data_IF_602591810333
#
_entry.id   IF_602591810333
#
_cell.length_a   1.000
_cell.length_b   1.000
_cell.length_c   1.000
_cell.angle_alpha   90.00
_cell.angle_beta   90.00
_cell.angle_gamma   90.00
#
_symmetry.space_group_name_H-M   'P 1'
#
loop_
_entity.id
_entity.type
_entity.pdbx_description
1 polymer ?
#
# COMPACT_ATOMS: atom_id res chain seq x y z
N UNK A 1 -7.64 57.42 -71.47
CA UNK A 1 -8.89 57.46 -72.35
C UNK A 1 -9.67 56.63 -71.11
N UNK A 2 -10.85 57.34 -70.47
CA UNK A 2 -12.27 56.75 -70.75
C UNK A 2 -12.13 55.74 -69.57
N UNK A 3 -12.70 56.29 -68.31
CA UNK A 3 -14.39 56.30 -67.91
C UNK A 3 -15.05 54.58 -68.05
N UNK A 4 -15.48 54.29 -66.90
CA UNK A 4 -16.67 55.13 -65.71
C UNK A 4 -16.70 54.54 -64.36
N UNK A 5 -17.43 55.56 -63.48
CA UNK A 5 -17.83 55.25 -62.10
C UNK A 5 -19.07 53.99 -62.18
N UNK A 6 -19.23 53.72 -60.88
CA UNK A 6 -20.33 53.48 -59.79
C UNK A 6 -20.66 51.87 -59.54
N UNK A 7 -21.35 51.44 -58.60
CA UNK A 7 -21.53 52.69 -57.54
C UNK A 7 -22.67 50.89 -56.56
N UNK A 8 -22.57 51.44 -54.89
CA UNK A 8 -23.61 50.24 -54.28
C UNK A 8 -23.49 48.44 -53.84
N UNK A 9 -24.29 48.27 -52.70
CA UNK A 9 -24.44 47.49 -52.06
C UNK A 9 -24.61 46.18 -51.85
N UNK A 10 -24.33 46.06 -50.75
CA UNK A 10 -24.95 44.75 -49.58
C UNK A 10 -24.53 43.20 -49.98
N UNK A 11 -24.88 42.92 -48.86
CA UNK A 11 -24.71 41.37 -48.01
C UNK A 11 -23.86 40.61 -48.54
N UNK A 12 -23.07 39.91 -47.22
CA UNK A 12 -23.46 38.53 -46.56
C UNK A 12 -22.44 37.17 -47.14
N UNK A 13 -21.68 36.49 -46.35
CA UNK A 13 -21.76 35.43 -45.36
C UNK A 13 -20.35 35.04 -45.07
N UNK A 14 -19.52 35.21 -44.04
CA UNK A 14 -19.64 34.34 -43.26
C UNK A 14 -18.72 33.44 -43.06
N UNK A 15 -17.57 32.94 -42.46
CA UNK A 15 -16.66 32.05 -42.01
C UNK A 15 -15.76 32.20 -40.53
N UNK A 16 -16.46 31.52 -39.55
CA UNK A 16 -16.02 31.43 -38.10
C UNK A 16 -14.48 31.25 -38.52
N UNK A 17 -14.09 32.26 -37.35
CA UNK A 17 -12.92 31.68 -36.21
C UNK A 17 -12.63 32.11 -34.91
N UNK A 18 -13.69 31.47 -34.31
CA UNK A 18 -14.21 32.02 -32.53
C UNK A 18 -13.43 31.34 -31.64
N UNK A 19 -12.25 31.88 -31.51
CA UNK A 19 -11.28 32.01 -30.51
C UNK A 19 -11.73 32.76 -28.89
N UNK A 20 -12.77 31.48 -28.73
CA UNK A 20 -13.23 32.12 -27.46
C UNK A 20 -12.41 31.96 -26.43
N UNK A 21 -11.45 32.88 -25.85
CA UNK A 21 -10.63 33.03 -24.72
C UNK A 21 -11.66 31.67 -23.28
N UNK A 22 -10.61 31.25 -23.32
CA UNK A 22 -10.66 30.31 -22.03
C UNK A 22 -10.07 30.76 -20.91
N UNK A 23 -10.44 31.82 -20.28
CA UNK A 23 -9.36 33.04 -19.06
C UNK A 23 -9.13 31.27 -18.44
N UNK A 24 -7.45 31.56 -18.26
CA UNK A 24 -6.76 30.74 -17.45
C UNK A 24 -7.68 31.36 -16.27
N UNK A 25 -7.92 30.18 -15.40
CA UNK A 25 -8.14 30.48 -13.85
C UNK A 25 -6.72 30.62 -13.40
N UNK A 26 -6.87 31.99 -12.39
CA UNK A 26 -5.63 32.00 -12.05
C UNK A 26 -5.48 30.65 -11.06
N UNK A 27 -3.98 30.24 -11.08
CA UNK A 27 -3.24 29.31 -10.46
C UNK A 27 -3.34 29.63 -8.78
N UNK A 28 -4.55 29.68 -8.47
CA UNK A 28 -4.88 29.65 -7.02
C UNK A 28 -3.38 28.31 -6.29
N UNK A 29 -3.68 28.68 -5.48
CA UNK A 29 -2.44 28.36 -4.00
C UNK A 29 -2.62 26.73 -4.46
N UNK A 30 -1.86 25.90 -5.24
CA UNK A 30 -1.51 24.52 -4.95
C UNK A 30 -1.57 24.66 -3.47
N UNK A 31 -2.65 24.23 -2.53
CA UNK A 31 -2.52 23.77 -1.07
C UNK A 31 -1.68 22.96 -1.18
N UNK A 32 -0.30 22.82 0.01
CA UNK A 32 0.77 22.07 0.03
C UNK A 32 0.32 20.72 0.63
N UNK A 33 0.58 19.45 -0.02
CA UNK A 33 0.40 18.19 0.18
C UNK A 33 1.18 17.78 1.08
N UNK A 34 0.73 17.35 1.89
CA UNK A 34 1.54 16.50 3.13
C UNK A 34 2.08 15.06 2.88
N UNK A 35 3.35 15.24 3.57
CA UNK A 35 3.65 13.66 2.86
C UNK A 35 3.13 12.45 3.83
N UNK A 36 2.95 11.61 3.16
CA UNK A 36 2.43 10.59 3.62
C UNK A 36 3.08 9.38 4.56
N UNK A 37 2.42 9.01 5.28
CA UNK A 37 3.07 8.48 6.20
C UNK A 37 2.68 7.12 6.64
N UNK A 38 3.02 5.82 6.55
CA UNK A 38 2.67 4.44 7.53
C UNK A 38 2.96 4.21 8.92
N UNK A 39 2.21 3.49 9.70
CA UNK A 39 2.88 2.77 10.96
C UNK A 39 3.07 1.72 10.98
N UNK A 40 4.47 1.56 11.75
CA UNK A 40 4.78 0.02 12.24
C UNK A 40 4.40 -0.26 13.25
N UNK A 41 3.13 -1.46 13.23
CA UNK A 41 2.73 -1.50 14.52
C UNK A 41 3.51 -3.15 15.22
N UNK A 42 3.34 -3.31 16.45
CA UNK A 42 4.48 -4.74 16.81
C UNK A 42 3.77 -5.38 17.57
N UNK A 43 3.55 -6.62 16.67
CA UNK A 43 2.95 -8.01 17.66
C UNK A 43 3.43 -8.07 19.05
N UNK A 44 2.46 -8.02 19.45
CA UNK A 44 2.23 -7.76 21.41
C UNK A 44 3.19 -9.07 21.38
N UNK A 45 4.17 -9.36 22.07
CA UNK A 45 4.86 -10.28 22.64
C UNK A 45 5.34 -11.39 21.42
N UNK A 46 5.90 -10.88 19.76
CA UNK A 46 5.58 -11.29 18.55
C UNK A 46 6.94 -12.61 18.80
N UNK A 47 8.41 -11.99 19.32
CA UNK A 47 9.50 -12.91 19.34
C UNK A 47 9.31 -14.05 20.16
N UNK A 48 8.42 -14.05 21.49
CA UNK A 48 8.52 -15.25 22.39
C UNK A 48 7.42 -16.08 21.61
N UNK A 49 6.45 -15.46 20.48
CA UNK A 49 5.50 -16.66 20.02
C UNK A 49 5.78 -17.23 18.71
N UNK A 50 7.17 -16.79 17.98
CA UNK A 50 7.64 -17.43 16.65
C UNK A 50 7.79 -18.68 16.78
N UNK A 51 8.05 -19.91 17.43
CA UNK A 51 8.13 -21.04 17.52
C UNK A 51 6.62 -21.50 17.85
N UNK A 52 5.63 -20.93 18.48
CA UNK A 52 4.08 -21.45 17.97
C UNK A 52 3.98 -21.34 16.81
N UNK A 53 3.91 -19.82 16.18
CA UNK A 53 3.26 -19.72 14.67
C UNK A 53 4.27 -20.59 14.26
N UNK A 54 5.63 -21.03 13.93
CA UNK A 54 5.88 -21.65 13.08
C UNK A 54 5.46 -23.21 12.77
N UNK A 55 4.89 -23.79 14.13
CA UNK A 55 3.81 -25.17 14.64
C UNK A 55 2.52 -24.60 13.36
N UNK A 56 1.91 -23.44 13.92
CA UNK A 56 0.88 -23.45 13.15
C UNK A 56 0.89 -23.21 11.62
N UNK A 57 1.74 -22.62 11.07
CA UNK A 57 1.84 -21.93 9.15
C UNK A 57 2.61 -23.22 8.73
N UNK A 58 3.33 -24.30 9.34
CA UNK A 58 3.73 -25.56 9.08
C UNK A 58 2.40 -26.56 9.10
N UNK A 59 1.35 -26.31 9.74
CA UNK A 59 0.12 -27.48 10.69
C UNK A 59 -0.91 -27.02 9.20
N UNK A 60 -0.39 -25.69 8.43
CA UNK A 60 -1.52 -25.12 7.61
C UNK A 60 -2.87 -24.31 8.60
N UNK A 61 -2.95 -24.24 9.89
CA UNK A 61 -4.09 -23.65 11.01
C UNK A 61 -3.86 -22.13 10.47
N UNK A 62 -3.31 -21.49 10.11
CA UNK A 62 -2.67 -19.54 9.56
C UNK A 62 -2.48 -19.58 8.07
N UNK A 63 -2.40 -18.70 8.21
CA UNK A 63 -1.57 -18.09 6.02
C UNK A 63 -0.29 -19.05 6.23
N UNK A 64 -0.31 -18.94 4.60
CA UNK A 64 1.49 -19.67 5.04
C UNK A 64 2.46 -18.28 5.16
N UNK A 65 3.52 -19.30 6.04
CA UNK A 65 4.75 -18.41 6.29
C UNK A 65 5.76 -19.44 5.79
N UNK A 66 6.83 -18.80 5.53
CA UNK A 66 8.26 -19.40 5.20
C UNK A 66 9.19 -19.09 6.11
N UNK A 67 10.10 -19.30 6.61
CA UNK A 67 11.63 -19.38 7.30
C UNK A 67 12.62 -19.07 6.69
N UNK A 68 13.05 -17.77 6.61
CA UNK A 68 14.63 -17.44 6.24
C UNK A 68 15.85 -17.18 7.40
N UNK A 69 17.05 -17.22 6.87
CA UNK A 69 17.91 -17.82 8.13
C UNK A 69 19.28 -16.58 6.80
N UNK A 70 19.92 -15.84 7.41
CA UNK A 70 20.80 -15.37 6.30
C UNK A 70 22.07 -14.55 7.21
N UNK A 71 23.25 -14.37 7.27
CA UNK A 71 24.51 -13.73 8.02
C UNK A 71 24.66 -12.74 6.93
N UNK A 72 24.33 -11.26 7.69
CA UNK A 72 24.49 -10.49 6.90
C UNK A 72 25.89 -9.88 6.51
N UNK A 73 26.51 -9.64 5.51
CA UNK A 73 27.94 -9.33 5.31
C UNK A 73 28.43 -7.91 5.85
N UNK A 74 27.48 -7.01 6.59
CA UNK A 74 27.89 -5.85 7.61
C UNK A 74 28.26 -5.94 8.21
N UNK A 75 27.95 -6.92 9.68
CA UNK A 75 28.02 -6.34 10.81
C UNK A 75 28.24 -8.35 11.28
N UNK A 76 28.59 -9.43 10.42
CA UNK A 76 28.56 -10.65 10.21
C UNK A 76 27.37 -11.98 11.50
N UNK A 77 26.45 -11.14 11.83
CA UNK A 77 25.29 -11.40 13.13
C UNK A 77 24.91 -12.11 11.47
N UNK A 78 23.92 -13.24 12.37
CA UNK A 78 22.61 -13.59 11.76
C UNK A 78 21.71 -12.79 11.65
N UNK A 79 20.79 -13.17 10.94
CA UNK A 79 19.18 -13.04 10.97
C UNK A 79 18.40 -13.54 10.54
N UNK A 80 17.27 -14.18 11.23
CA UNK A 80 16.18 -14.45 10.77
C UNK A 80 14.92 -14.21 11.34
N UNK A 81 13.55 -14.63 10.73
CA UNK A 81 12.04 -14.04 9.99
C UNK A 81 11.21 -14.89 9.68
N UNK A 82 10.28 -14.46 9.37
CA UNK A 82 9.25 -15.33 8.81
C UNK A 82 8.06 -14.30 7.62
N UNK A 83 8.27 -14.97 6.34
CA UNK A 83 7.61 -14.04 5.36
C UNK A 83 6.74 -14.70 5.15
N UNK A 84 5.34 -14.24 4.08
CA UNK A 84 4.15 -14.54 3.80
C UNK A 84 4.03 -15.43 2.33
N UNK A 85 4.03 -16.63 2.35
CA UNK A 85 3.66 -17.29 0.98
C UNK A 85 4.80 -18.69 1.44
N UNK A 86 5.29 -18.91 0.22
CA UNK A 86 6.64 -20.00 0.31
C UNK A 86 8.20 -19.70 -0.22
N UNK A 87 8.85 -20.31 0.45
CA UNK A 87 10.01 -19.49 0.05
C UNK A 87 11.05 -19.76 -1.44
N UNK A 88 11.71 -18.71 -1.72
CA UNK A 88 11.70 -18.47 -2.98
C UNK A 88 12.90 -19.32 -3.19
N UNK A 89 13.58 -19.69 -1.90
CA UNK A 89 15.15 -20.07 -1.73
C UNK A 89 14.99 -21.95 -1.75
N UNK A 90 13.70 -22.70 -1.90
CA UNK A 90 13.29 -24.20 -1.84
C UNK A 90 13.04 -24.49 -3.45
N UNK A 91 13.16 -25.74 -4.09
CA UNK A 91 12.58 -25.96 -5.53
C UNK A 91 11.32 -26.92 -5.66
N UNK A 92 10.36 -26.51 -4.65
CA UNK A 92 9.63 -27.44 -4.85
C UNK A 92 8.01 -26.62 -4.97
N UNK A 93 7.09 -26.79 -4.18
CA UNK A 93 5.89 -25.24 -4.90
C UNK A 93 6.08 -24.31 -4.75
N UNK A 94 5.57 -23.96 -5.96
CA UNK A 94 6.42 -22.38 -6.04
C UNK A 94 5.08 -21.02 -6.32
N UNK A 95 4.14 -22.22 -5.87
CA UNK A 95 2.75 -20.78 -6.22
C UNK A 95 1.88 -20.64 -4.69
N UNK A 96 1.79 -19.96 -4.33
CA UNK A 96 0.93 -19.82 -3.00
C UNK A 96 -0.13 -18.68 -3.48
N UNK A 97 -1.51 -18.99 -2.90
CA UNK A 97 -2.44 -18.09 -2.96
C UNK A 97 -3.42 -17.60 -1.61
N UNK A 98 -2.58 -16.80 -0.98
CA UNK A 98 -3.51 -16.18 0.02
C UNK A 98 -4.75 -15.60 -0.37
N UNK A 99 -6.01 -15.89 0.47
CA UNK A 99 -7.26 -15.45 0.75
C UNK A 99 -7.22 -13.91 1.47
N UNK A 100 -7.58 -12.70 0.70
CA UNK A 100 -7.43 -11.54 0.82
C UNK A 100 -8.95 -10.95 1.07
N UNK A 101 -9.33 -10.61 2.37
CA UNK A 101 -10.57 -10.10 2.59
C UNK A 101 -10.64 -8.43 2.28
N UNK A 102 -11.18 -7.64 1.51
CA UNK A 102 -11.10 -6.19 1.28
C UNK A 102 -12.80 -5.47 2.03
N UNK A 103 -12.41 -5.58 2.79
CA UNK A 103 -13.52 -4.49 3.74
C UNK A 103 -13.57 -2.90 3.61
N UNK A 104 -14.44 -2.40 2.94
CA UNK A 104 -15.39 -1.12 3.08
C UNK A 104 -15.30 -0.84 4.67
N UNK A 105 -14.82 0.09 4.78
CA UNK A 105 -15.13 0.80 6.26
C UNK A 105 -15.94 2.17 6.38
N UNK A 106 -17.13 2.20 6.45
CA UNK A 106 -18.08 3.80 6.16
C UNK A 106 -17.92 4.10 7.65
N UNK A 107 -17.50 5.59 7.97
CA UNK A 107 -16.71 6.01 8.61
C UNK A 107 -18.51 7.18 9.12
N UNK A 108 -18.67 7.28 10.20
CA UNK A 108 -20.03 8.35 10.43
C UNK A 108 -19.13 9.23 11.59
N UNK A 109 -18.94 10.87 11.25
CA UNK A 109 -18.28 11.78 12.29
C UNK A 109 -19.11 12.26 13.43
N UNK A 110 -19.19 12.85 14.39
CA UNK A 110 -19.92 13.48 15.14
C UNK A 110 -20.88 15.03 14.73
N UNK A 111 -20.11 15.06 13.30
CA UNK A 111 -20.39 16.53 13.02
C UNK A 111 -21.73 16.35 11.82
N UNK A 112 -21.70 14.73 11.75
CA UNK A 112 -23.06 14.09 10.77
C UNK A 112 -21.96 13.98 9.44
N UNK A 113 -20.70 14.46 9.05
CA UNK A 113 -20.02 13.82 8.06
C UNK A 113 -19.90 12.05 7.65
N UNK A 114 -20.07 11.82 6.74
CA UNK A 114 -20.07 10.18 6.38
C UNK A 114 -18.83 10.05 5.11
N UNK A 115 -17.67 9.60 5.60
CA UNK A 115 -16.58 8.91 4.28
C UNK A 115 -16.76 7.31 4.26
N UNK A 116 -17.03 6.89 2.93
CA UNK A 116 -17.71 5.85 2.55
C UNK A 116 -17.26 5.40 1.11
N UNK A 117 -16.12 4.23 1.10
CA UNK A 117 -15.30 3.48 0.01
C UNK A 117 -16.83 2.79 -1.01
N UNK A 118 -17.96 2.49 -0.37
CA UNK A 118 -18.87 1.88 -1.17
C UNK A 118 -19.77 3.23 -2.05
N UNK A 119 -19.65 4.27 -1.70
CA UNK A 119 -20.16 5.45 -2.50
C UNK A 119 -19.52 5.88 -3.43
N UNK A 120 -20.05 6.57 -4.07
CA UNK A 120 -19.32 7.72 -4.82
C UNK A 120 -19.16 9.07 -4.60
N UNK A 121 -17.71 9.23 -4.55
CA UNK A 121 -17.19 10.66 -4.55
C UNK A 121 -17.47 11.52 -5.58
N UNK A 122 -17.16 12.87 -5.76
CA UNK A 122 -16.99 13.75 -6.44
C UNK A 122 -15.50 14.05 -6.77
N UNK A 123 -14.55 13.65 -6.10
CA UNK A 123 -13.06 13.95 -5.96
C UNK A 123 -12.70 12.37 -7.19
N UNK A 124 -13.28 11.29 -6.87
CA UNK A 124 -13.00 10.48 -7.77
C UNK A 124 -13.89 10.24 -8.95
N UNK A 125 -14.78 10.22 -8.53
CA UNK A 125 -15.82 10.38 -9.97
C UNK A 125 -16.21 8.48 -9.84
N UNK A 126 -16.15 7.61 -9.41
CA UNK A 126 -16.22 6.20 -9.15
C UNK A 126 -16.27 5.92 -7.07
N UNK A 127 -16.65 4.70 -7.23
CA UNK A 127 -16.61 4.53 -5.23
C UNK A 127 -14.94 4.18 -5.57
N UNK A 128 -14.40 4.18 -4.07
CA UNK A 128 -13.18 3.85 -4.19
C UNK A 128 -13.00 2.63 -3.78
N UNK A 129 -13.49 1.34 -3.32
CA UNK A 129 -13.44 0.08 -3.52
C UNK A 129 -13.51 0.16 -4.93
N UNK A 130 -14.50 0.03 -5.97
CA UNK A 130 -13.99 -0.13 -7.16
C UNK A 130 -13.12 0.01 -7.28
N UNK A 131 -12.23 1.05 -7.38
CA UNK A 131 -11.22 1.63 -7.96
C UNK A 131 -10.09 0.66 -7.59
N UNK A 132 -10.12 0.45 -5.66
CA UNK A 132 -9.22 -0.32 -5.42
C UNK A 132 -9.05 -1.97 -6.17
N UNK A 133 -10.32 -2.07 -5.90
CA UNK A 133 -10.70 -3.92 -6.60
C UNK A 133 -10.30 -3.81 -8.33
N UNK A 134 -10.07 -2.66 -8.85
CA UNK A 134 -9.64 -2.88 -10.28
C UNK A 134 -7.84 -2.56 -10.02
N UNK A 135 -7.46 -2.30 -9.28
CA UNK A 135 -5.80 -1.97 -9.18
C UNK A 135 -5.06 -3.09 -9.39
N UNK A 136 -3.63 -2.74 -9.66
CA UNK A 136 -2.51 -3.73 -9.58
C UNK A 136 -2.77 -4.65 -8.76
N UNK A 137 -2.74 -4.34 -7.36
CA UNK A 137 -3.14 -5.31 -5.76
C UNK A 137 -3.80 -5.85 -6.37
N UNK A 138 -5.23 -6.18 -7.00
CA UNK A 138 -5.91 -7.32 -7.12
C UNK A 138 -5.78 -8.21 -8.60
N UNK A 139 -5.10 -6.83 -9.42
CA UNK A 139 -5.51 -7.64 -10.90
C UNK A 139 -4.35 -7.48 -11.52
N UNK A 140 -3.74 -8.32 -12.32
CA UNK A 140 -2.72 -8.94 -12.76
C UNK A 140 -2.60 -8.11 -14.23
N UNK A 141 -1.02 -7.68 -14.40
CA UNK A 141 -0.83 -6.98 -15.30
C UNK A 141 0.89 -7.60 -15.51
N UNK A 142 1.52 -7.25 -16.96
CA UNK A 142 2.82 -7.75 -16.82
C UNK A 142 3.19 -6.38 -16.79
N UNK A 143 4.65 -7.09 -15.98
CA UNK A 143 6.06 -6.67 -15.15
C UNK A 143 7.27 -6.18 -15.80
N UNK A 144 7.78 -5.18 -15.72
CA UNK A 144 9.46 -4.86 -16.16
C UNK A 144 9.95 -4.09 -14.88
N UNK A 145 10.89 -5.20 -13.97
CA UNK A 145 11.15 -4.23 -13.12
C UNK A 145 12.83 -4.42 -13.07
N UNK A 146 13.80 -3.05 -12.88
CA UNK A 146 15.04 -2.91 -13.72
C UNK A 146 15.71 -3.57 -14.36
N UNK A 147 14.82 -3.37 -15.63
CA UNK A 147 14.50 -3.90 -16.74
C UNK A 147 14.84 -5.48 -16.59
N UNK A 148 14.30 -6.34 -16.04
CA UNK A 148 14.01 -7.52 -16.31
C UNK A 148 12.50 -7.73 -16.15
N UNK A 149 11.94 -8.70 -16.88
CA UNK A 149 10.90 -9.23 -17.28
C UNK A 149 10.55 -9.99 -16.51
N UNK A 150 9.87 -9.06 -15.18
CA UNK A 150 9.12 -10.04 -13.73
C UNK A 150 7.73 -10.65 -14.27
N UNK A 151 7.41 -11.09 -15.54
CA UNK A 151 6.48 -11.67 -16.23
C UNK A 151 4.77 -10.90 -15.49
N UNK A 152 3.15 -11.84 -15.27
CA UNK A 152 2.30 -11.59 -15.61
C UNK A 152 1.86 -11.62 -14.06
N UNK A 153 1.71 -10.32 -13.29
CA UNK A 153 1.50 -10.95 -11.83
C UNK A 153 0.75 -9.72 -11.11
N UNK A 154 0.38 -9.88 -10.05
CA UNK A 154 -0.17 -8.66 -9.01
C UNK A 154 0.88 -8.11 -8.52
N UNK A 155 0.87 -6.94 -8.50
CA UNK A 155 2.42 -5.35 -7.88
C UNK A 155 2.91 -6.28 -6.86
N UNK A 156 2.70 -6.36 -5.86
CA UNK A 156 3.37 -7.24 -4.62
C UNK A 156 3.69 -8.69 -5.10
N UNK A 157 2.71 -9.22 -5.76
CA UNK A 157 3.35 -11.04 -6.28
C UNK A 157 4.59 -10.60 -7.51
N UNK A 158 4.91 -9.82 -8.08
CA UNK A 158 5.71 -8.85 -9.15
C UNK A 158 6.43 -8.92 -8.59
N UNK A 159 6.74 -7.87 -7.36
CA UNK A 159 7.35 -7.15 -6.49
C UNK A 159 8.72 -8.54 -5.93
N UNK A 160 7.98 -9.43 -5.07
CA UNK A 160 7.98 -10.36 -4.43
C UNK A 160 9.00 -11.19 -5.26
N UNK A 161 8.63 -11.41 -6.72
CA UNK A 161 9.37 -12.14 -7.94
C UNK A 161 10.42 -11.30 -7.94
N UNK A 162 10.43 -9.81 -8.33
CA UNK A 162 11.75 -9.39 -8.27
C UNK A 162 12.32 -9.09 -7.35
N UNK A 163 12.01 -9.10 -5.84
CA UNK A 163 12.89 -9.05 -4.88
C UNK A 163 14.22 -10.31 -4.33
N UNK A 164 13.30 -11.80 -4.68
CA UNK A 164 14.42 -13.00 -5.22
C UNK A 164 14.50 -13.14 -6.34
N UNK A 165 14.69 -12.40 -7.07
CA UNK A 165 15.10 -12.69 -8.58
C UNK A 165 15.86 -13.87 -8.95
N UNK A 166 17.23 -13.65 -8.19
CA UNK A 166 18.20 -14.67 -8.37
C UNK A 166 17.56 -16.19 -8.25
N UNK A 167 16.93 -16.20 -7.43
CA UNK A 167 16.95 -17.52 -7.02
C UNK A 167 15.45 -18.00 -7.57
N UNK A 168 14.21 -17.35 -8.12
CA UNK A 168 12.66 -17.29 -8.45
C UNK A 168 13.11 -17.59 -10.19
N UNK A 169 13.96 -16.83 -10.76
CA UNK A 169 13.92 -16.99 -12.23
C UNK A 169 14.81 -18.31 -12.93
N UNK A 170 15.09 -19.14 -12.44
CA UNK A 170 15.82 -19.97 -12.55
C UNK A 170 14.61 -21.13 -12.63
N UNK A 171 13.73 -20.98 -12.04
CA UNK A 171 12.09 -22.15 -12.40
C UNK A 171 10.84 -21.01 -13.08
N UNK A 172 11.84 -20.28 -13.79
CA UNK A 172 10.84 -19.15 -14.92
C UNK A 172 9.70 -18.25 -14.09
N UNK A 173 8.52 -18.94 -14.56
CA UNK A 173 6.79 -18.16 -14.34
C UNK A 173 6.41 -19.16 -13.09
N UNK A 174 7.13 -19.74 -12.18
CA UNK A 174 6.21 -20.41 -11.46
C UNK A 174 6.42 -19.89 -10.24
N UNK A 175 7.19 -19.36 -9.52
CA UNK A 175 6.66 -18.52 -8.53
C UNK A 175 5.55 -17.40 -8.01
N UNK A 176 5.34 -17.84 -7.46
CA UNK A 176 3.92 -16.28 -7.09
C UNK A 176 3.61 -16.39 -5.86
N UNK A 177 2.94 -15.04 -5.62
CA UNK A 177 2.29 -15.04 -4.10
C UNK A 177 0.97 -14.04 -3.82
N UNK A 178 0.58 -14.91 -4.35
CA UNK A 178 -1.04 -13.85 -5.13
C UNK A 178 -2.22 -13.51 -4.31
N UNK A 179 -2.93 -12.61 -4.06
CA UNK A 179 -4.02 -12.67 -3.32
C UNK A 179 -5.16 -13.02 -4.06
N UNK A 180 -5.98 -13.49 -3.69
CA UNK A 180 -7.43 -14.07 -4.10
C UNK A 180 -7.95 -12.71 -3.34
N UNK A 181 -9.06 -12.05 -4.02
CA UNK A 181 -9.99 -11.19 -3.32
C UNK A 181 -11.08 -11.59 -3.52
N UNK A 182 -11.96 -11.52 -1.68
CA UNK A 182 -13.08 -11.63 -1.34
C UNK A 182 -13.27 -10.44 -0.74
N UNK A 183 -14.43 -9.76 -1.07
CA UNK A 183 -15.20 -8.40 -1.06
C UNK A 183 -16.23 -9.07 -0.27
N UNK A 184 -15.54 -8.07 1.09
CA UNK A 184 -17.22 -8.51 1.95
C UNK A 184 -18.14 -6.87 1.93
N UNK A 185 -19.13 -6.97 2.66
CA UNK A 185 -19.93 -5.77 3.40
C UNK A 185 -19.26 -4.94 3.77
N UNK A 186 -19.68 -3.53 3.80
CA UNK A 186 -19.34 -2.58 4.38
C UNK A 186 -19.51 -2.77 6.01
N UNK A 187 -18.54 -2.38 6.42
CA UNK A 187 -18.68 -1.74 7.93
C UNK A 187 -18.69 -0.81 8.58
N UNK A 188 -19.98 -0.20 8.71
CA UNK A 188 -20.36 0.77 9.81
C UNK A 188 -20.27 0.94 10.88
N UNK A 189 -19.14 2.35 11.35
CA UNK A 189 -18.66 2.71 12.71
C UNK A 189 -18.90 4.04 13.05
N UNK A 190 -19.80 4.00 13.84
CA UNK A 190 -19.38 5.86 14.63
C UNK A 190 -18.40 6.37 14.96
N UNK A 191 -17.78 7.21 14.68
CA UNK A 191 -16.50 7.72 15.50
C UNK A 191 -17.00 8.27 16.52
N UNK A 192 -16.62 7.81 17.79
CA UNK A 192 -16.89 8.93 18.78
C UNK A 192 -15.53 10.36 18.70
N UNK A 193 -16.68 11.48 19.21
CA UNK A 193 -15.65 12.76 19.01
C UNK A 193 -15.03 13.20 20.00
N UNK A 194 -14.59 12.05 20.73
CA UNK A 194 -13.40 11.96 21.30
C UNK A 194 -12.05 11.44 20.89
N UNK A 195 -12.42 10.73 19.50
CA UNK A 195 -11.59 9.66 19.00
C UNK A 195 -11.16 9.95 17.79
N UNK A 196 -12.38 10.86 17.07
CA UNK A 196 -11.79 11.72 15.94
C UNK A 196 -12.82 12.99 15.10
N UNK A 197 -12.81 13.28 14.08
CA UNK A 197 -13.18 14.10 13.96
C UNK A 197 -13.13 14.37 12.20
N UNK A 198 -12.79 15.69 11.62
CA UNK A 198 -12.80 15.92 9.66
C UNK A 198 -12.31 17.56 9.86
N UNK A 199 -11.30 16.93 9.09
CA UNK A 199 -10.73 18.25 8.59
C UNK A 199 -10.71 18.26 7.28
N UNK A 200 -11.65 19.43 6.80
CA UNK A 200 -12.02 20.08 5.61
C UNK A 200 -10.67 20.18 5.10
N UNK A 201 -10.68 19.63 4.20
CA UNK A 201 -9.71 19.25 2.85
C UNK A 201 -10.64 18.72 1.54
N UNK A 202 -10.52 19.88 0.08
CA UNK A 202 -11.28 19.48 -0.96
C UNK A 202 -12.45 18.52 -0.58
N UNK A 203 -12.19 17.32 -0.99
CA UNK A 203 -13.44 15.94 -0.76
C UNK A 203 -13.62 15.71 0.94
N UNK A 204 -13.13 16.54 2.10
CA UNK A 204 -12.59 16.06 3.68
C UNK A 204 -11.59 15.03 3.47
N UNK A 205 -10.83 15.09 4.76
CA UNK A 205 -10.15 14.46 5.28
C UNK A 205 -10.81 13.73 6.89
N UNK A 206 -11.46 12.65 7.14
CA UNK A 206 -11.39 11.74 8.52
C UNK A 206 -10.38 11.53 9.38
N UNK A 207 -10.19 12.08 10.23
CA UNK A 207 -9.44 12.06 11.48
C UNK A 207 -9.70 10.74 12.51
N UNK A 208 -9.20 9.64 12.38
CA UNK A 208 -9.43 8.58 13.88
C UNK A 208 -8.34 8.96 14.55
N UNK A 209 -8.53 8.26 16.03
CA UNK A 209 -7.63 7.66 17.00
C UNK A 209 -6.97 6.27 16.42
N UNK A 210 -5.49 5.84 16.30
CA UNK A 210 -5.05 5.01 15.81
C UNK A 210 -5.50 3.77 17.10
N UNK A 211 -5.22 3.97 18.53
CA UNK A 211 -5.36 3.21 19.38
C UNK A 211 -7.01 2.57 19.52
N UNK A 212 -8.02 3.80 19.31
CA UNK A 212 -9.20 3.61 19.64
C UNK A 212 -9.99 2.47 18.03
N UNK A 213 -9.36 3.04 17.08
CA UNK A 213 -9.69 2.12 15.80
C UNK A 213 -8.37 0.43 16.06
N UNK A 214 -7.82 0.53 16.37
CA UNK A 214 -6.67 -0.90 16.35
C UNK A 214 -7.65 -1.86 17.57
N UNK A 215 -7.85 -0.98 19.00
CA UNK A 215 -8.76 -1.72 19.95
C UNK A 215 -9.89 -2.50 19.17
N UNK A 216 -10.52 -1.14 17.92
CA UNK A 216 -11.88 -1.64 17.54
C UNK A 216 -12.28 -3.07 16.86
N UNK A 217 -10.90 -3.15 16.02
CA UNK A 217 -10.49 -3.97 15.06
C UNK A 217 -10.20 -5.33 15.84
N UNK A 218 -9.10 -5.39 16.34
CA UNK A 218 -9.13 -7.12 17.99
C UNK A 218 -10.36 -7.12 18.08
N UNK A 219 -11.11 -6.52 19.05
CA UNK A 219 -11.90 -6.63 20.28
C UNK A 219 -13.54 -7.13 19.88
N UNK A 220 -13.99 -6.28 18.16
CA UNK A 220 -15.12 -5.87 17.95
C UNK A 220 -14.99 -6.83 16.46
N UNK A 221 -14.87 -5.96 15.48
CA UNK A 221 -14.74 -5.77 14.18
C UNK A 221 -14.57 -7.71 13.57
N UNK A 222 -13.51 -8.12 13.86
CA UNK A 222 -12.50 -9.59 13.39
C UNK A 222 -13.23 -10.49 14.32
N UNK A 223 -13.68 -10.65 15.28
CA UNK A 223 -14.48 -11.59 15.78
C UNK A 223 -15.90 -11.66 15.51
N UNK A 224 -16.60 -10.34 14.85
CA UNK A 224 -17.83 -10.23 14.44
C UNK A 224 -17.49 -11.10 12.62
N UNK A 225 -16.77 -10.35 12.28
CA UNK A 225 -16.09 -11.32 10.78
C UNK A 225 -16.02 -12.68 10.57
N UNK A 226 -16.01 -14.01 11.73
CA UNK A 226 -15.87 -14.76 11.66
C UNK A 226 -16.83 -15.62 11.07
N UNK A 227 -18.16 -15.01 11.46
CA UNK A 227 -19.08 -16.30 10.42
C UNK A 227 -18.94 -15.76 9.03
N UNK A 228 -18.39 -15.27 8.24
CA UNK A 228 -18.09 -14.47 7.22
C UNK A 228 -16.93 -15.46 6.75
N UNK A 229 -16.41 -15.99 7.35
CA UNK A 229 -14.81 -16.60 7.24
C UNK A 229 -13.58 -15.95 7.03
N UNK A 230 -13.71 -14.80 7.86
CA UNK A 230 -12.76 -14.15 7.82
C UNK A 230 -12.05 -14.70 9.10
N UNK A 231 -10.49 -15.03 9.30
CA UNK A 231 -9.92 -16.11 9.92
C UNK A 231 -8.27 -16.03 9.77
N UNK A 232 -7.94 -16.85 10.10
CA UNK A 232 -6.48 -16.96 10.43
C UNK A 232 -5.89 -17.52 9.29
N UNK A 233 -6.28 -18.40 8.13
CA UNK A 233 -5.78 -18.43 7.34
C UNK A 233 -6.08 -17.49 5.67
N UNK A 234 -6.33 -16.56 6.16
CA UNK A 234 -6.18 -15.01 5.20
C UNK A 234 -6.19 -13.78 6.16
N UNK A 235 -6.00 -13.17 5.08
CA UNK A 235 -5.48 -11.40 5.80
C UNK A 235 -6.98 -10.10 5.32
N UNK A 236 -7.81 -9.76 6.39
CA UNK A 236 -8.48 -9.03 6.00
C UNK A 236 -7.61 -7.36 5.77
N UNK A 237 -8.23 -6.73 5.08
CA UNK A 237 -7.85 -5.46 4.38
C UNK A 237 -8.83 -4.30 4.86
N UNK A 238 -9.25 -3.77 5.28
CA UNK A 238 -9.80 -2.17 6.14
C UNK A 238 -9.14 -1.48 5.16
N UNK A 239 -9.98 -0.78 4.30
CA UNK A 239 -10.01 0.50 2.89
C UNK A 239 -10.85 1.26 3.93
N UNK A 240 -10.40 2.16 3.72
CA UNK A 240 -11.06 3.81 3.91
C UNK A 240 -10.75 4.82 2.47
N UNK A 241 -11.82 5.98 2.91
CA UNK A 241 -11.93 6.58 1.87
C UNK A 241 -11.61 8.40 2.99
N UNK A 242 -10.28 8.80 1.91
CA UNK A 242 -9.99 9.47 2.54
C UNK A 242 -9.90 9.81 4.25
N UNK A 243 -9.03 8.97 4.99
CA UNK A 243 -9.23 9.04 6.34
C UNK A 243 -7.65 8.79 7.16
N UNK A 244 -7.07 9.89 7.73
CA UNK A 244 -6.08 9.30 8.36
C UNK A 244 -6.14 9.01 10.06
N UNK A 245 -4.96 8.53 10.05
CA UNK A 245 -5.20 8.21 11.94
C UNK A 245 -4.40 9.16 12.55
N UNK A 246 -4.50 9.27 13.84
CA UNK A 246 -3.75 10.20 14.66
C UNK A 246 -2.91 9.61 15.79
N UNK A 247 -2.03 9.81 16.87
CA UNK A 247 -1.44 9.14 17.35
C UNK A 247 -0.65 10.36 18.60
N UNK A 248 -1.73 10.44 19.67
CA UNK A 248 -2.82 10.36 19.53
C UNK A 248 -4.04 11.25 18.74
N UNK A 249 -4.96 11.00 18.56
CA UNK A 249 -6.10 12.62 18.28
C UNK A 249 -6.29 13.48 18.75
N UNK A 250 -6.14 13.54 20.15
CA UNK A 250 -6.28 14.35 21.03
C UNK A 250 -5.19 15.58 21.05
N UNK A 251 -4.26 15.28 20.47
CA UNK A 251 -2.54 15.89 19.97
C UNK A 251 -2.67 16.60 18.35
N UNK A 252 -3.37 15.85 17.50
CA UNK A 252 -3.57 16.40 16.58
C UNK A 252 -2.41 15.68 15.93
N UNK A 253 -1.61 14.56 16.19
CA UNK A 253 -0.49 13.89 15.39
C UNK A 253 -1.28 13.23 14.65
N UNK A 254 -1.73 13.42 13.60
CA UNK A 254 -2.41 13.17 12.43
C UNK A 254 -1.08 12.78 11.02
N UNK A 255 -2.07 11.68 10.01
CA UNK A 255 -1.10 11.58 8.77
C UNK A 255 -0.92 10.24 8.66
N UNK A 256 -1.02 9.03 9.48
CA UNK A 256 -0.99 8.05 9.52
C UNK A 256 -1.67 7.60 9.04
N UNK A 257 -1.25 7.04 7.33
CA UNK A 257 -2.45 6.69 6.35
C UNK A 257 -2.75 5.01 6.14
N UNK A 258 -1.53 3.92 6.64
CA UNK A 258 -1.75 2.93 6.80
C UNK A 258 -1.26 2.18 7.82
N UNK A 259 -1.15 0.85 8.16
CA UNK A 259 -0.61 0.26 8.93
C UNK A 259 -0.62 -1.82 8.45
N UNK A 260 -0.39 -2.45 8.91
CA UNK A 260 -0.33 -3.79 9.13
C UNK A 260 0.13 -4.06 10.48
N UNK A 261 -1.06 -5.23 11.13
CA UNK A 261 -0.31 -5.76 12.54
C UNK A 261 -1.52 -7.11 12.18
N UNK A 262 -0.68 -7.55 13.64
CA UNK A 262 -1.11 -9.29 14.48
C UNK A 262 -1.25 -9.39 15.22
N UNK A 263 -2.60 -10.56 15.44
CA UNK A 263 -2.44 -10.63 16.75
C UNK A 263 -2.85 -12.25 17.32
N UNK A 264 -3.24 -12.67 18.46
CA UNK A 264 -3.31 -14.12 18.52
C UNK A 264 -4.49 -14.48 19.77
N UNK A 265 -5.78 -14.15 18.79
CA UNK A 265 -7.13 -14.62 19.54
C UNK A 265 -6.76 -15.76 19.90
N UNK A 266 -7.65 -16.47 20.86
CA UNK A 266 -7.62 -17.64 21.63
C UNK A 266 -5.86 -18.53 21.22
N UNK A 267 -4.85 -18.05 21.32
CA UNK A 267 -3.32 -18.42 20.86
C UNK A 267 -3.24 -18.74 19.31
N UNK A 268 -3.88 -18.82 18.43
CA UNK A 268 -3.61 -18.49 16.83
C UNK A 268 -3.47 -17.55 16.00
N UNK A 269 -2.68 -17.16 15.20
CA UNK A 269 -2.14 -16.03 14.87
C UNK A 269 -3.37 -15.81 13.55
N UNK A 270 -3.66 -14.52 13.95
CA UNK A 270 -4.28 -13.10 13.07
C UNK A 270 -3.58 -12.60 12.80
N UNK A 271 -3.69 -12.08 11.02
CA UNK A 271 -2.60 -10.81 10.55
C UNK A 271 -3.83 -9.91 9.76
N UNK A 272 -3.91 -8.37 9.76
CA UNK A 272 -4.60 -7.69 8.90
C UNK A 272 -3.53 -6.66 8.90
N UNK A 273 -4.68 -5.84 7.65
CA UNK A 273 -3.89 -4.28 7.41
C UNK A 273 -4.57 -3.69 7.39
N UNK A 274 -4.76 -2.10 6.89
CA UNK A 274 -5.75 -0.97 7.55
C UNK A 274 -4.50 0.17 6.33
N UNK A 275 -5.51 0.32 5.16
CA UNK A 275 -4.96 1.15 4.02
C UNK A 275 -6.25 2.42 3.89
N UNK A 276 -5.93 3.80 3.67
CA UNK A 276 -6.73 4.77 3.27
C UNK A 276 -6.58 4.65 1.50
N UNK A 277 -7.37 5.24 1.43
CA UNK A 277 -6.88 5.82 -0.52
C UNK A 277 -7.61 7.15 -0.11
N UNK A 278 -6.60 8.42 -0.49
CA UNK A 278 -7.18 9.38 -0.60
C UNK A 278 -7.56 10.32 -1.56
N UNK A 279 -8.99 10.05 -1.08
CA UNK A 279 -9.37 10.63 -2.39
C UNK A 279 -9.84 12.55 -1.65
N UNK A 280 -9.13 12.80 -0.82
CA UNK A 280 -9.13 14.62 -0.49
C UNK A 280 -8.41 14.97 -0.96
N UNK A 281 -7.05 14.58 -1.71
CA UNK A 281 -5.92 14.70 -2.49
C UNK A 281 -4.82 15.85 -1.26
N UNK A 282 -4.79 15.15 0.12
CA UNK A 282 -4.10 15.48 0.87
C UNK A 282 -3.07 15.04 0.92
N UNK A 283 -2.83 14.11 0.47
CA UNK A 283 -1.62 13.29 0.14
C UNK A 283 -1.39 12.92 -0.79
N UNK A 284 -1.86 12.73 -1.75
CA UNK A 284 -2.14 12.83 -3.11
C UNK A 284 -1.47 11.30 -3.71
N UNK A 285 -1.85 10.22 -3.11
CA UNK A 285 -1.85 8.78 -3.31
C UNK A 285 -3.28 7.97 -3.64
N UNK A 286 -3.19 7.21 -4.23
CA UNK A 286 -4.53 6.46 -4.93
C UNK A 286 -4.00 4.82 -3.82
N UNK A 287 -2.97 3.93 -4.85
CA UNK A 287 -2.87 2.80 -3.93
C UNK A 287 -1.78 2.81 -3.53
N UNK A 288 -0.42 3.52 -3.43
CA UNK A 288 0.39 3.88 -2.77
C UNK A 288 1.08 3.23 -1.51
N UNK A 289 -0.46 3.74 -0.12
CA UNK A 289 -0.73 3.03 0.78
C UNK A 289 -0.68 1.77 0.90
N UNK A 290 -1.73 0.93 0.00
CA UNK A 290 -2.34 -0.34 -0.08
C UNK A 290 -0.92 -0.85 -0.70
N UNK A 291 -0.07 -0.79 -1.06
CA UNK A 291 0.95 -0.94 -2.13
C UNK A 291 1.85 -1.15 -0.67
N UNK A 292 2.48 -0.04 0.03
CA UNK A 292 3.42 -0.27 1.31
C UNK A 292 2.76 -1.44 2.07
N UNK A 293 1.68 -0.90 2.64
CA UNK A 293 1.16 -2.20 3.40
C UNK A 293 1.13 -3.73 3.45
N UNK A 294 0.60 -3.89 2.25
CA UNK A 294 0.75 -5.37 1.53
C UNK A 294 2.09 -5.75 1.55
N UNK A 295 3.00 -4.76 1.11
CA UNK A 295 4.45 -5.10 0.67
C UNK A 295 5.08 -5.46 2.26
N UNK A 296 5.05 -4.55 3.03
CA UNK A 296 5.38 -4.72 4.33
C UNK A 296 5.00 -6.19 4.55
N UNK A 297 4.03 -5.99 5.03
CA UNK A 297 3.29 -7.30 5.35
C UNK A 297 3.45 -8.57 4.71
N UNK A 298 3.81 -8.68 3.64
CA UNK A 298 4.14 -9.78 3.04
C UNK A 298 5.57 -10.13 3.53
N UNK A 299 6.66 -9.35 3.67
CA UNK A 299 8.29 -9.11 3.99
C UNK A 299 8.18 -9.19 5.26
N UNK A 300 7.17 -8.84 6.33
CA UNK A 300 7.41 -8.42 7.75
C UNK A 300 5.96 -8.77 8.18
N UNK A 301 5.25 -9.86 8.24
CA UNK A 301 3.84 -9.79 9.08
C UNK A 301 3.47 -9.89 10.65
N UNK A 302 4.98 -9.83 10.81
CA UNK A 302 4.71 -9.79 12.40
C UNK A 302 5.17 -8.69 12.80
N UNK A 303 5.74 -7.86 11.71
CA UNK A 303 6.73 -6.34 12.71
C UNK A 303 8.02 -7.01 13.57
N UNK A 304 8.36 -7.88 13.29
CA UNK A 304 9.54 -9.00 14.27
C UNK A 304 10.65 -9.13 13.20
N UNK A 305 11.02 -9.23 11.95
CA UNK A 305 11.96 -9.65 11.38
C UNK A 305 12.92 -8.80 11.43
N UNK A 306 13.95 -8.84 12.25
CA UNK A 306 15.15 -7.81 12.23
C UNK A 306 15.96 -7.97 11.01
N UNK A 307 16.84 -6.58 11.19
CA UNK A 307 17.76 -6.29 9.86
C UNK A 307 18.58 -5.58 10.35
N UNK A 308 19.96 -5.53 9.78
CA UNK A 308 21.17 -4.59 10.98
C UNK A 308 20.40 -3.20 10.20
N UNK A 309 21.28 -2.41 11.54
CA UNK A 309 20.18 -1.15 11.96
C UNK A 309 20.44 0.08 10.48
N UNK A 310 18.90 -0.01 10.35
CA UNK A 310 19.23 1.52 8.84
C UNK A 310 18.16 2.58 9.15
N UNK A 311 18.33 3.97 8.48
CA UNK A 311 17.51 4.95 8.77
C UNK A 311 18.17 6.15 8.20
N UNK A 312 17.49 7.59 8.39
CA UNK A 312 17.46 8.52 8.06
C UNK A 312 16.82 8.85 6.74
N UNK A 313 15.85 8.06 6.48
CA UNK A 313 15.41 7.75 4.99
C UNK A 313 13.96 7.45 4.70
N UNK A 314 13.49 7.92 3.86
CA UNK A 314 11.98 7.52 3.37
C UNK A 314 11.30 8.46 4.58
N UNK A 315 10.39 7.85 5.24
CA UNK A 315 9.68 8.27 6.50
C UNK A 315 10.05 8.47 7.98
N UNK A 316 11.61 7.16 8.28
CA UNK A 316 13.02 6.65 9.04
C UNK A 316 13.55 8.19 9.33
N UNK A 317 12.74 8.78 10.32
CA UNK A 317 13.99 10.31 10.87
C UNK A 317 14.68 9.70 11.73
N UNK A 318 14.85 8.41 12.08
CA UNK A 318 15.67 8.18 12.95
C UNK A 318 16.79 6.93 12.69
N UNK A 319 17.05 6.18 13.74
CA UNK A 319 17.47 4.28 12.98
C UNK A 319 16.23 3.59 13.14
N UNK A 320 15.51 2.19 12.89
CA UNK A 320 15.86 1.05 13.38
C UNK A 320 15.83 -0.19 12.40
N UNK A 321 15.46 -1.30 13.14
CA UNK A 321 16.00 -2.54 12.50
C UNK A 321 15.19 -3.60 12.30
N UNK A 322 13.87 -3.12 11.86
CA UNK A 322 12.57 -4.37 11.30
C UNK A 322 12.97 -4.24 9.23
N UNK A 323 12.18 -5.13 9.08
CA UNK A 323 12.57 -5.53 7.42
C UNK A 323 11.07 -4.70 6.90
N UNK A 324 10.56 -3.12 6.84
CA UNK A 324 9.71 -2.72 6.48
C UNK A 324 10.10 -2.45 5.12
N UNK A 325 9.74 -2.60 3.85
CA UNK A 325 10.02 -2.73 2.57
C UNK A 325 9.11 -1.32 2.31
N UNK A 326 8.46 -0.66 2.41
CA UNK A 326 7.64 0.23 2.25
C UNK A 326 8.56 1.35 2.86
N UNK A 327 9.11 1.57 4.44
CA UNK A 327 9.59 2.69 5.29
C UNK A 327 10.51 3.63 4.61
N UNK A 328 11.46 3.18 3.35
CA UNK A 328 12.56 3.85 3.22
C UNK A 328 12.57 4.82 2.23
N UNK A 329 11.11 4.20 1.16
CA UNK A 329 10.96 4.97 -0.15
C UNK A 329 9.29 5.76 0.08
N UNK A 330 9.13 5.68 0.91
CA UNK A 330 7.44 6.62 1.67
C UNK A 330 7.43 7.52 0.90
N UNK A 331 6.44 7.63 -0.50
CA UNK A 331 6.34 9.02 -0.93
C UNK A 331 7.14 8.92 -2.63
N UNK A 332 8.00 7.44 -2.73
CA UNK A 332 7.96 7.49 -3.45
C UNK A 332 7.94 6.56 -4.91
N UNK A 333 7.31 6.63 -5.77
CA UNK A 333 6.51 5.95 -6.44
C UNK A 333 7.20 5.37 -7.79
N UNK A 334 6.63 4.74 -7.79
CA UNK A 334 6.69 2.89 -8.97
C UNK A 334 6.01 3.81 -10.10
N UNK A 335 6.45 3.62 -11.96
CA UNK A 335 5.93 4.11 -12.80
C UNK A 335 4.31 4.00 -12.90
N UNK A 336 3.68 4.79 -12.69
CA UNK A 336 2.07 4.64 -13.27
C UNK A 336 1.97 3.75 -13.60
N UNK A 337 0.70 3.17 -13.67
CA UNK A 337 0.32 1.68 -13.95
C UNK A 337 -1.16 1.80 -14.55
N UNK A 338 -1.49 1.70 -16.06
CA UNK A 338 -2.99 1.93 -16.69
C UNK A 338 -3.58 0.85 -16.57
N UNK A 339 -4.36 0.17 -15.69
CA UNK A 339 -5.73 -0.67 -16.02
C UNK A 339 -6.75 -0.32 -16.48
N UNK A 340 -7.62 -0.71 -17.27
CA UNK A 340 -8.70 -0.10 -18.05
C UNK A 340 -8.83 1.34 -17.82
N UNK A 341 -9.73 2.03 -17.10
CA UNK A 341 -9.47 3.15 -17.76
C UNK A 341 -9.02 4.71 -16.30
N UNK A 342 -8.41 4.14 -15.18
CA UNK A 342 -7.43 3.95 -14.50
C UNK A 342 -6.26 4.28 -14.26
N UNK A 343 -5.33 5.06 -14.52
CA UNK A 343 -4.20 5.06 -13.75
C UNK A 343 -3.77 5.14 -12.30
N UNK A 344 -3.13 3.79 -11.84
CA UNK A 344 -2.79 3.56 -10.63
C UNK A 344 -1.12 4.19 -10.34
N UNK A 345 -0.77 4.41 -9.08
CA UNK A 345 0.30 5.27 -8.71
C UNK A 345 0.92 4.14 -7.59
N UNK A 346 1.36 3.02 -7.72
CA UNK A 346 2.18 2.32 -6.83
C UNK A 346 3.17 2.59 -5.89
N UNK A 347 3.49 2.47 -4.80
CA UNK A 347 4.59 2.83 -4.21
C UNK A 347 6.07 1.59 -5.05
N UNK A 348 7.23 2.59 -4.90
CA UNK A 348 8.13 1.90 -5.12
C UNK A 348 8.54 1.16 -3.94
N UNK A 349 9.22 -0.33 -3.83
CA UNK A 349 9.70 -0.95 -2.63
C UNK A 349 10.58 -1.26 -2.96
N UNK A 350 11.20 -1.17 -1.21
CA UNK A 350 12.80 -1.78 -1.23
C UNK A 350 13.12 -3.11 -1.31
N UNK A 351 14.08 -3.56 -1.85
CA UNK A 351 14.49 -5.15 -2.03
C UNK A 351 15.08 -5.78 -0.69
N UNK A 352 15.28 -6.84 -0.10
CA UNK A 352 15.69 -7.46 1.05
C UNK A 352 17.16 -7.48 1.20
N UNK A 353 17.54 -7.68 -0.03
CA UNK A 353 19.20 -7.45 -0.13
C UNK A 353 19.82 -5.88 0.17
N UNK A 354 18.72 -4.66 0.31
CA UNK A 354 19.25 -3.77 0.70
C UNK A 354 19.11 -3.79 2.30
N UNK A 355 18.54 -4.39 3.35
CA UNK A 355 18.47 -4.44 4.67
C UNK A 355 19.68 -5.20 5.02
N UNK A 356 19.63 -6.57 4.18
CA UNK A 356 21.03 -7.26 5.09
C UNK A 356 22.50 -6.85 4.02
N UNK A 357 22.08 -5.97 3.32
CA UNK A 357 23.50 -5.12 2.75
C UNK A 357 24.03 -6.35 1.48
N UNK A 358 23.49 -7.35 1.43
CA UNK A 358 23.88 -8.53 0.40
C UNK A 358 24.49 -7.51 -1.13
N UNK A 359 25.61 -8.05 -1.44
CA UNK A 359 26.44 -7.65 -2.55
C UNK A 359 26.44 -8.68 -3.15
N UNK A 360 26.60 -8.62 -4.48
CA UNK A 360 25.62 -8.35 -5.33
C UNK A 360 24.02 -8.72 -4.61
N UNK A 361 23.10 -7.38 -4.73
CA UNK A 361 21.62 -7.40 -4.51
C UNK A 361 21.30 -9.08 -5.40
N UNK A 362 20.28 -9.72 -4.77
CA UNK A 362 19.67 -10.89 -5.25
C UNK A 362 18.57 -10.76 -6.36
N UNK A 363 18.22 -9.16 -5.83
CA UNK A 363 16.99 -8.83 -6.83
C UNK A 363 17.10 -8.63 -7.96
N UNK A 364 15.85 -8.11 -9.34
CA UNK A 364 15.90 -7.79 -10.34
C UNK A 364 16.94 -6.58 -10.90
N UNK A 365 17.58 -7.23 -11.99
CA UNK A 365 18.80 -6.22 -12.25
C UNK A 365 19.84 -5.80 -11.39
N UNK A 366 20.14 -6.97 -10.30
CA UNK A 366 20.97 -6.31 -9.18
C UNK A 366 21.11 -5.24 -8.48
N UNK A 367 19.92 -4.82 -8.40
CA UNK A 367 19.31 -3.45 -7.98
C UNK A 367 18.66 -3.67 -6.63
N UNK A 368 18.75 -2.04 -5.20
CA UNK A 368 17.89 -2.60 -3.93
C UNK A 368 16.79 -2.11 -3.82
N UNK A 369 15.94 -1.85 -5.09
CA UNK A 369 14.41 -1.41 -5.20
C UNK A 369 13.82 -1.79 -6.37
N UNK A 370 12.56 -1.81 -6.19
CA UNK A 370 12.27 -2.77 -7.36
C UNK A 370 12.04 -1.30 -8.68
N UNK A 371 12.35 -0.08 -8.89
CA UNK A 371 12.22 0.54 -9.41
C UNK A 371 13.92 1.31 -9.61
N UNK A 372 14.64 0.76 -8.96
CA UNK A 372 16.28 1.34 -9.39
C UNK A 372 16.28 2.63 -8.06
N UNK A 373 15.75 3.64 -7.26
CA UNK A 373 16.07 4.21 -6.96
C UNK A 373 16.88 3.85 -5.57
N UNK A 374 17.47 2.39 -5.21
CA UNK A 374 18.44 2.02 -4.61
C UNK A 374 19.12 1.17 -5.24
N UNK A 375 20.26 1.97 -6.25
CA UNK A 375 21.49 1.11 -6.68
C UNK A 375 22.56 0.64 -5.53
N UNK A 376 22.43 0.61 -4.77
CA UNK A 376 22.89 0.50 -3.15
C UNK A 376 22.80 0.22 -1.92
N UNK A 377 23.21 -0.75 -1.13
CA UNK A 377 22.93 -0.79 0.27
C UNK A 377 22.99 0.88 0.93
N UNK A 378 22.03 0.59 2.33
CA UNK A 378 22.15 1.23 3.03
C UNK A 378 23.12 2.34 3.52
N UNK A 379 23.39 3.16 4.32
CA UNK A 379 24.10 4.02 4.96
C UNK A 379 24.58 2.70 5.87
N UNK A 380 25.07 2.70 7.03
CA UNK A 380 25.11 2.43 8.07
C UNK A 380 24.42 3.40 8.96
N UNK A 381 23.40 2.74 9.90
CA UNK A 381 22.26 3.88 10.91
C UNK A 381 23.80 3.66 12.17
N UNK A 382 24.23 4.82 12.91
CA UNK A 382 24.64 4.41 13.98
C UNK A 382 24.30 4.23 15.48
#
# INVERSE_FOLDING_TARGET
MKRLLALFLTTALLCLAATLGWGQLPAGDAQQRRTPRSKVMHMKNGQALIPAIRQQASSGTIIPLWNYSLVSPFDKLSYSGQMVGRSPFFHGYRSTVIQSYLIPVKLTFSDGTVLDPTTTNSCLGATTLSVVQNSPIFQTTDWIMNGVDVGTAQYVDAFQRANFWSDVSVAGDSYHNSLALNTLAEVSVSVPAADGGVFPFLCNEGQIDINWWDALVENTILPSLVLKGVGPKGVPIFLFDSVEMCAPFSSGSCGILGYHNAYTPGGVLQTYGVSDFDNSGLYGGDISILTHEVGEWMDDPLTTNPTPAWGNIGQVSGCQNNLEVGDPLTGTLFPAVTLGNFTYDPQELVFFSWFFRQSPSIGSGGAFSNNGTFSTSPPSCP
#
